data_IF_895329945786
#
_entry.id   IF_895329945786
#
_cell.length_a   1.000
_cell.length_b   1.000
_cell.length_c   1.000
_cell.angle_alpha   90.00
_cell.angle_beta   90.00
_cell.angle_gamma   90.00
#
_symmetry.space_group_name_H-M   'P 1'
#
loop_
_entity.id
_entity.type
_entity.pdbx_description
1 polymer ?
#
# COMPACT_ATOMS: atom_id res chain seq x y z
N UNK A 1 -23.18 -22.55 -5.16
CA UNK A 1 -22.03 -21.15 -4.88
C UNK A 1 -21.78 -21.22 -6.40
N UNK A 2 -21.28 -19.40 -6.37
CA UNK A 2 -21.60 -19.08 -7.80
C UNK A 2 -19.59 -19.78 -7.92
N UNK A 3 -19.42 -20.05 -9.25
CA UNK A 3 -17.95 -19.95 -9.89
C UNK A 3 -17.54 -18.68 -9.93
N UNK A 4 -16.21 -18.59 -9.00
CA UNK A 4 -15.49 -17.11 -9.31
C UNK A 4 -14.86 -17.32 -9.73
N UNK A 5 -14.92 -16.85 -11.26
CA UNK A 5 -14.03 -16.59 -12.91
C UNK A 5 -13.04 -15.21 -12.06
N UNK A 6 -12.35 -15.01 -11.41
CA UNK A 6 -11.24 -14.14 -10.90
C UNK A 6 -11.06 -14.00 -12.79
N UNK A 7 -11.21 -12.51 -13.28
CA UNK A 7 -10.73 -12.21 -14.24
C UNK A 7 -9.48 -11.00 -13.93
N UNK A 8 -8.57 -11.93 -13.57
CA UNK A 8 -7.50 -10.45 -13.02
C UNK A 8 -7.02 -10.09 -14.76
N UNK A 9 -7.43 -8.76 -15.42
CA UNK A 9 -6.49 -8.75 -16.53
C UNK A 9 -5.55 -8.14 -16.45
N UNK A 10 -4.10 -9.04 -16.46
CA UNK A 10 -2.73 -9.13 -16.36
C UNK A 10 -2.23 -9.34 -18.08
N UNK A 11 -2.18 -8.22 -18.86
CA UNK A 11 -1.36 -8.76 -20.23
C UNK A 11 0.15 -8.61 -20.08
N UNK A 12 0.59 -9.64 -19.64
CA UNK A 12 2.15 -9.82 -19.76
C UNK A 12 2.75 -11.37 -20.46
N UNK A 13 3.37 -11.16 -21.49
CA UNK A 13 3.97 -11.62 -22.23
C UNK A 13 4.51 -13.03 -21.40
N UNK A 14 4.24 -14.21 -22.31
CA UNK A 14 5.07 -15.36 -21.97
C UNK A 14 6.70 -14.94 -22.14
N UNK A 15 7.81 -15.04 -21.01
CA UNK A 15 9.08 -15.32 -21.44
C UNK A 15 8.94 -16.77 -20.80
N UNK A 16 9.43 -17.60 -21.84
CA UNK A 16 10.04 -19.04 -21.50
C UNK A 16 11.30 -19.02 -20.06
N UNK A 17 10.89 -19.76 -19.70
CA UNK A 17 12.25 -20.26 -18.50
C UNK A 17 12.29 -21.80 -18.63
N UNK A 18 12.98 -22.12 -19.41
CA UNK A 18 13.35 -23.81 -19.22
C UNK A 18 14.27 -24.19 -17.88
N UNK A 19 14.35 -25.18 -17.11
CA UNK A 19 13.56 -26.11 -16.41
C UNK A 19 15.14 -26.60 -16.45
N UNK A 20 15.94 -26.76 -15.26
CA UNK A 20 17.15 -27.38 -14.31
C UNK A 20 17.77 -26.68 -13.11
N UNK A 21 17.77 -27.32 -11.83
CA UNK A 21 17.96 -28.87 -11.66
C UNK A 21 17.12 -29.45 -9.71
N UNK A 22 17.17 -30.80 -10.08
CA UNK A 22 16.25 -30.98 -8.40
C UNK A 22 17.42 -31.41 -7.62
N UNK A 23 16.93 -30.33 -6.43
CA UNK A 23 18.04 -30.84 -5.32
C UNK A 23 16.40 -31.04 -4.42
N UNK A 24 17.37 -32.84 -4.47
CA UNK A 24 16.64 -33.42 -2.50
C UNK A 24 16.39 -32.99 -1.68
N UNK A 25 14.82 -32.41 -1.23
CA UNK A 25 14.99 -31.95 0.02
C UNK A 25 14.56 -32.69 1.08
N UNK A 26 15.48 -33.19 1.81
CA UNK A 26 15.91 -34.30 3.28
C UNK A 26 14.28 -34.50 3.95
N UNK A 27 13.59 -35.44 3.92
CA UNK A 27 12.60 -36.58 4.90
C UNK A 27 12.29 -34.96 6.24
N UNK A 28 11.01 -35.06 6.02
CA UNK A 28 9.71 -34.60 6.99
C UNK A 28 9.98 -35.91 8.00
N UNK A 29 11.32 -36.34 8.86
CA UNK A 29 10.71 -36.45 10.30
C UNK A 29 9.59 -36.75 10.90
N UNK A 30 8.65 -38.40 10.86
CA UNK A 30 7.81 -38.86 11.66
C UNK A 30 6.60 -37.89 11.91
N UNK A 31 5.40 -38.16 11.89
CA UNK A 31 4.00 -37.79 12.16
C UNK A 31 3.62 -39.20 12.97
N UNK A 32 3.94 -40.24 13.13
CA UNK A 32 3.41 -41.11 14.10
C UNK A 32 3.09 -40.99 15.46
N UNK A 33 2.06 -40.02 15.56
CA UNK A 33 1.68 -39.83 16.87
C UNK A 33 0.90 -38.62 16.96
N UNK A 34 0.22 -38.06 16.11
CA UNK A 34 -0.59 -36.73 16.27
C UNK A 34 -1.75 -37.19 15.41
N UNK A 35 -3.11 -36.80 16.60
CA UNK A 35 -4.59 -37.38 16.35
C UNK A 35 -4.93 -36.33 14.99
N UNK A 36 -6.02 -37.03 14.72
CA UNK A 36 -6.35 -36.52 13.47
C UNK A 36 -7.04 -35.05 13.45
N UNK A 37 -7.37 -34.79 14.72
CA UNK A 37 -7.58 -32.99 15.23
C UNK A 37 -6.54 -32.33 15.23
N UNK A 38 -4.92 -32.71 15.71
CA UNK A 38 -4.19 -32.09 15.89
C UNK A 38 -3.14 -32.14 14.16
N UNK A 39 -3.45 -32.98 13.28
CA UNK A 39 -3.37 -32.68 12.40
C UNK A 39 -4.17 -31.94 11.63
N UNK A 40 -5.23 -31.65 11.13
CA UNK A 40 -6.32 -30.90 11.48
C UNK A 40 -5.56 -29.42 11.67
N UNK A 41 -5.23 -28.93 12.41
CA UNK A 41 -5.17 -27.67 13.26
C UNK A 41 -3.33 -27.25 12.72
N UNK A 42 -2.64 -28.25 12.39
CA UNK A 42 -1.28 -28.40 11.94
C UNK A 42 -1.52 -27.53 10.23
N UNK A 43 -2.54 -27.93 9.35
CA UNK A 43 -2.76 -27.43 7.82
C UNK A 43 -2.76 -26.19 7.29
N UNK A 44 -3.30 -25.35 8.80
CA UNK A 44 -3.42 -23.51 8.50
C UNK A 44 -1.73 -23.21 8.52
N UNK A 45 -1.32 -23.57 9.09
CA UNK A 45 0.40 -23.14 9.72
C UNK A 45 0.99 -23.37 8.70
N UNK A 46 1.22 -25.01 8.00
CA UNK A 46 1.40 -25.28 7.28
C UNK A 46 1.91 -24.91 5.94
N UNK A 47 0.31 -24.77 5.25
CA UNK A 47 -0.53 -23.73 4.08
C UNK A 47 0.11 -22.05 3.96
N UNK A 48 0.58 -21.34 5.62
CA UNK A 48 0.62 -19.90 5.50
C UNK A 48 2.13 -20.19 5.39
N UNK A 49 3.14 -21.15 5.80
CA UNK A 49 4.78 -21.10 6.01
C UNK A 49 5.32 -21.31 3.92
N UNK A 50 4.17 -22.31 3.32
CA UNK A 50 3.90 -22.52 1.73
C UNK A 50 3.90 -20.82 1.50
N UNK A 51 2.64 -20.82 1.66
CA UNK A 51 2.37 -19.27 0.86
C UNK A 51 3.39 -18.28 1.61
N UNK A 52 4.09 -18.04 2.60
CA UNK A 52 5.31 -17.03 2.46
C UNK A 52 6.55 -16.93 1.69
N UNK A 53 6.42 -17.95 1.89
CA UNK A 53 7.53 -18.27 0.79
C UNK A 53 7.20 -18.18 -0.45
N UNK A 54 5.95 -18.83 -1.35
CA UNK A 54 5.55 -17.75 -2.22
C UNK A 54 5.00 -16.81 -2.77
N UNK A 55 5.25 -16.27 -1.51
CA UNK A 55 5.00 -14.51 -1.93
C UNK A 55 6.47 -13.76 -2.48
N UNK A 56 7.25 -14.77 -1.93
CA UNK A 56 8.54 -13.80 -2.08
C UNK A 56 8.91 -13.94 -3.87
N UNK A 57 8.71 -15.52 -4.25
CA UNK A 57 8.83 -15.41 -5.23
C UNK A 57 7.97 -14.41 -6.29
N UNK A 58 6.57 -15.15 -6.17
CA UNK A 58 5.49 -14.38 -6.52
C UNK A 58 4.54 -13.91 -7.02
N UNK A 59 3.42 -12.81 -6.99
CA UNK A 59 2.47 -12.83 -6.62
C UNK A 59 1.54 -13.53 -7.42
N UNK A 60 1.46 -13.87 -8.79
CA UNK A 60 0.78 -14.69 -9.36
C UNK A 60 0.76 -16.36 -9.23
N UNK A 61 1.63 -16.63 -8.47
CA UNK A 61 1.51 -18.14 -7.75
C UNK A 61 0.46 -17.88 -6.81
N UNK A 62 0.73 -16.69 -5.67
CA UNK A 62 0.01 -16.29 -4.65
C UNK A 62 -1.72 -16.78 -5.12
N UNK A 63 -1.77 -15.85 -6.20
CA UNK A 63 -3.02 -15.66 -7.15
C UNK A 63 -3.38 -17.34 -7.34
N UNK A 64 -3.08 -17.71 -8.06
CA UNK A 64 -3.37 -19.30 -8.02
C UNK A 64 -3.72 -20.22 -6.88
N UNK A 65 -2.99 -19.90 -6.22
CA UNK A 65 -3.28 -20.45 -4.65
C UNK A 65 -4.79 -20.04 -3.90
N UNK A 66 -5.01 -19.15 -4.15
CA UNK A 66 -6.18 -18.74 -4.07
C UNK A 66 -7.44 -19.37 -4.94
N UNK A 67 -7.34 -20.04 -5.76
CA UNK A 67 -8.47 -20.94 -6.40
C UNK A 67 -8.36 -22.04 -6.10
N UNK A 68 -7.35 -22.62 -5.76
CA UNK A 68 -7.35 -24.03 -5.30
C UNK A 68 -8.44 -24.54 -4.10
N UNK A 69 -8.41 -24.05 -3.22
CA UNK A 69 -9.97 -24.53 -2.30
C UNK A 69 -9.74 -22.98 -1.41
N UNK A 70 -11.22 -23.15 -0.47
CA UNK A 70 -11.13 -21.78 0.33
C UNK A 70 -10.12 -21.99 1.40
N UNK A 71 -10.05 -22.88 1.64
CA UNK A 71 -8.62 -23.12 3.10
C UNK A 71 -7.45 -22.48 2.60
N UNK A 72 -6.90 -22.36 1.14
CA UNK A 72 -5.89 -22.00 0.75
C UNK A 72 -5.76 -20.26 0.28
N UNK A 73 -7.15 -20.38 -0.20
CA UNK A 73 -8.15 -18.40 0.03
C UNK A 73 -7.61 -17.69 0.98
N UNK A 74 -8.17 -18.39 2.11
CA UNK A 74 -7.75 -17.83 3.09
C UNK A 74 -6.60 -17.65 3.93
N UNK A 75 -5.85 -18.56 3.40
CA UNK A 75 -4.37 -18.04 3.56
C UNK A 75 -2.99 -17.08 3.14
N UNK A 76 -3.41 -17.30 1.45
CA UNK A 76 -3.00 -16.26 0.42
C UNK A 76 -3.45 -15.20 -0.22
N UNK A 77 -4.90 -14.86 0.45
CA UNK A 77 -5.11 -13.61 0.04
C UNK A 77 -4.80 -12.39 1.02
N UNK A 78 -4.46 -12.82 2.61
CA UNK A 78 -4.14 -11.95 2.65
C UNK A 78 -2.74 -11.29 2.83
N UNK A 79 -1.84 -12.90 2.26
CA UNK A 79 -0.73 -12.69 1.71
C UNK A 79 -0.48 -11.77 0.54
N UNK A 80 -1.68 -11.39 -0.55
CA UNK A 80 -1.52 -11.21 -1.61
C UNK A 80 -2.05 -9.35 -1.47
N UNK A 81 -2.71 -9.43 -0.62
CA UNK A 81 -3.18 -7.71 -0.50
C UNK A 81 -2.94 -7.34 0.82
N UNK A 82 -1.55 -7.70 1.52
CA UNK A 82 -0.69 -6.81 2.74
C UNK A 82 -0.26 -5.73 2.21
N UNK A 83 0.05 -5.86 0.90
CA UNK A 83 0.75 -4.84 0.24
C UNK A 83 -0.25 -4.16 -0.83
N UNK A 84 -0.72 -3.04 -0.61
CA UNK A 84 -0.98 -2.33 -2.07
C UNK A 84 -0.65 -1.14 -2.83
N UNK A 85 0.61 -1.96 -3.63
CA UNK A 85 1.42 -0.59 -4.23
C UNK A 85 0.51 -0.23 -5.48
N UNK A 86 0.23 1.32 -5.53
CA UNK A 86 -0.39 2.05 -6.78
C UNK A 86 0.59 1.79 -7.85
N UNK A 87 0.36 2.20 -9.13
CA UNK A 87 -1.41 2.27 -9.48
C UNK A 87 -2.17 1.25 -9.39
N UNK A 88 -1.99 0.17 -8.63
CA UNK A 88 -2.96 -0.50 -8.25
C UNK A 88 -4.07 -0.74 -7.55
N UNK A 89 -4.07 0.27 -6.59
CA UNK A 89 -4.97 -0.30 -5.64
C UNK A 89 -6.24 0.58 -5.83
N UNK A 90 -6.90 1.31 -6.65
CA UNK A 90 -8.08 1.65 -7.29
C UNK A 90 -8.31 0.24 -8.22
N UNK A 91 -7.30 0.24 -8.99
CA UNK A 91 -7.09 -0.66 -10.22
C UNK A 91 -7.76 -2.06 -9.68
N UNK A 92 -7.03 -2.62 -8.44
CA UNK A 92 -7.25 -3.85 -8.18
C UNK A 92 -8.30 -3.98 -7.53
N UNK A 93 -9.27 -2.79 -6.81
CA UNK A 93 -10.41 -2.55 -5.90
C UNK A 93 -11.58 -2.46 -7.17
N UNK A 94 -11.11 -1.74 -8.70
CA UNK A 94 -12.53 -1.92 -9.23
C UNK A 94 -12.52 -3.05 -9.88
N UNK A 95 -11.34 -4.19 -10.24
CA UNK A 95 -12.01 -5.30 -10.36
C UNK A 95 -12.92 -6.12 -9.67
N UNK A 96 -13.23 -5.85 -8.40
CA UNK A 96 -13.81 -6.13 -7.18
C UNK A 96 -15.48 -5.79 -7.09
N UNK A 97 -16.00 -6.85 -6.93
CA UNK A 97 -17.60 -6.51 -6.93
C UNK A 97 -17.39 -5.86 -5.67
N UNK A 98 -18.47 -3.94 -5.71
CA UNK A 98 -18.90 -3.22 -4.80
C UNK A 98 -18.70 -3.78 -3.10
N UNK A 99 -19.74 -5.13 -3.55
CA UNK A 99 -20.59 -5.57 -2.18
C UNK A 99 -19.04 -6.50 -1.43
N UNK A 100 -17.97 -6.69 -2.18
CA UNK A 100 -16.86 -7.52 -1.90
C UNK A 100 -15.81 -6.81 -1.10
N UNK A 101 -15.58 -5.22 -1.82
CA UNK A 101 -14.01 -4.59 -1.50
C UNK A 101 -13.91 -4.38 -0.17
N UNK A 102 -15.32 -4.38 0.75
CA UNK A 102 -14.30 -4.43 2.26
C UNK A 102 -13.53 -5.58 2.97
N UNK A 103 -13.90 -6.92 1.92
CA UNK A 103 -13.37 -8.30 2.93
C UNK A 103 -11.74 -8.17 2.56
N UNK A 104 -11.92 -7.66 0.99
CA UNK A 104 -10.26 -7.30 0.92
C UNK A 104 -9.17 -5.95 1.30
N UNK A 105 -10.23 -5.24 1.70
CA UNK A 105 -9.64 -3.55 2.78
C UNK A 105 -9.00 -4.08 3.78
N UNK A 106 -9.99 -5.00 4.61
CA UNK A 106 -9.66 -5.70 5.75
C UNK A 106 -8.39 -6.25 5.80
N UNK A 107 -7.44 -6.34 4.75
CA UNK A 107 -5.83 -7.87 4.55
C UNK A 107 -5.14 -6.68 3.83
N UNK A 108 -5.46 -5.13 3.83
CA UNK A 108 -4.40 -4.47 3.29
C UNK A 108 -3.86 -3.48 4.47
N UNK A 109 -2.41 -3.85 5.28
CA UNK A 109 -1.60 -3.52 5.71
C UNK A 109 -0.70 -2.11 5.39
N UNK A 110 -0.40 -2.06 4.08
CA UNK A 110 0.11 -0.85 3.76
C UNK A 110 -0.14 -0.36 2.30
N UNK A 111 -0.36 0.95 2.31
CA UNK A 111 -0.52 1.54 0.50
C UNK A 111 0.67 2.09 0.49
N UNK A 112 1.66 1.55 -0.56
CA UNK A 112 2.72 1.91 -0.94
C UNK A 112 2.62 3.03 -1.30
N UNK A 113 2.04 3.56 -2.47
CA UNK A 113 1.94 4.52 -2.97
C UNK A 113 0.89 5.24 -3.33
N UNK A 114 0.06 5.94 -3.58
CA UNK A 114 -0.86 6.50 -3.59
C UNK A 114 -1.51 8.28 -4.31
N UNK A 115 -1.87 8.24 -5.43
CA UNK A 115 -1.57 9.64 -6.18
C UNK A 115 -2.70 10.53 -5.61
N UNK A 116 -3.01 11.62 -4.82
CA UNK A 116 -3.44 12.44 -4.56
C UNK A 116 -4.61 12.40 -6.54
N UNK A 117 -5.67 12.63 -6.34
CA UNK A 117 -6.83 12.92 -7.85
C UNK A 117 -6.87 14.42 -7.88
N UNK A 118 -6.65 14.93 -9.40
CA UNK A 118 -7.37 15.78 -9.54
C UNK A 118 -8.72 15.54 -9.30
N UNK A 119 -9.74 16.98 -9.56
CA UNK A 119 -10.98 17.13 -9.08
C UNK A 119 -11.86 15.81 -10.17
N UNK A 120 -11.24 16.07 -11.33
CA UNK A 120 -12.11 15.15 -12.13
C UNK A 120 -11.84 13.50 -12.52
N UNK A 121 -10.85 12.86 -11.78
CA UNK A 121 -11.00 11.51 -11.06
C UNK A 121 -11.08 11.04 -10.26
N UNK A 122 -11.97 12.14 -8.85
CA UNK A 122 -11.78 11.62 -7.73
C UNK A 122 -13.12 10.85 -7.66
N UNK A 123 -14.33 11.35 -8.81
CA UNK A 123 -15.35 11.07 -8.35
C UNK A 123 -15.29 9.37 -9.23
N UNK A 124 -14.68 8.90 -10.04
CA UNK A 124 -14.04 7.12 -10.04
C UNK A 124 -13.67 6.53 -9.31
N UNK A 125 -12.85 7.04 -8.07
CA UNK A 125 -12.08 6.99 -6.91
C UNK A 125 -13.04 6.99 -5.86
N UNK A 126 -13.72 7.59 -5.53
CA UNK A 126 -14.54 7.68 -4.66
C UNK A 126 -15.79 6.71 -4.93
N UNK A 127 -16.17 6.51 -5.93
CA UNK A 127 -16.93 4.83 -6.55
C UNK A 127 -16.45 3.89 -5.98
N UNK A 128 -14.74 3.51 -5.95
CA UNK A 128 -14.14 2.55 -6.16
C UNK A 128 -14.34 2.14 -4.39
N UNK A 129 -13.58 3.51 -3.57
CA UNK A 129 -13.22 3.85 -2.23
C UNK A 129 -13.07 3.60 -1.49
N UNK A 130 -14.23 4.82 -2.00
CA UNK A 130 -14.80 5.79 -0.85
C UNK A 130 -15.94 4.86 0.13
N UNK A 131 -16.03 5.34 0.93
CA UNK A 131 -16.46 4.90 2.57
C UNK A 131 -15.88 3.29 3.02
N UNK A 132 -15.02 3.00 2.26
CA UNK A 132 -13.68 1.81 2.63
C UNK A 132 -13.31 1.98 3.84
N UNK A 133 -13.38 1.37 5.32
CA UNK A 133 -12.28 1.37 5.89
C UNK A 133 -11.56 0.19 5.66
N UNK A 134 -9.97 0.64 5.87
CA UNK A 134 -8.69 0.31 6.28
C UNK A 134 -8.03 -0.18 7.45
N UNK A 135 -8.73 -1.17 8.17
CA UNK A 135 -8.82 -1.02 9.45
C UNK A 135 -7.06 -1.84 9.95
N UNK A 136 -6.17 -2.06 9.11
CA UNK A 136 -5.02 -2.77 9.53
C UNK A 136 -4.22 -1.65 8.77
N UNK A 137 -4.24 -0.60 8.12
CA UNK A 137 -3.43 0.14 6.95
C UNK A 137 -2.53 0.84 8.46
N UNK A 138 -1.13 0.71 8.29
CA UNK A 138 -0.66 1.39 9.41
C UNK A 138 0.95 1.92 8.70
N UNK A 139 0.67 1.99 7.29
CA UNK A 139 1.67 2.76 6.34
C UNK A 139 1.25 3.34 5.41
N UNK A 140 1.08 4.78 4.92
CA UNK A 140 0.68 4.75 3.85
C UNK A 140 1.69 6.36 3.27
N UNK A 141 2.16 5.74 1.92
CA UNK A 141 2.87 6.70 1.15
C UNK A 141 1.98 7.20 0.07
N UNK A 142 1.76 8.96 0.53
CA UNK A 142 0.93 9.64 -0.53
C UNK A 142 2.53 10.41 -1.48
N UNK A 143 1.75 9.99 -2.76
CA UNK A 143 2.46 10.67 -4.15
C UNK A 143 1.59 12.20 -3.88
N UNK A 144 2.47 13.37 -3.87
CA UNK A 144 2.16 14.65 -4.06
C UNK A 144 2.52 15.24 -5.70
N UNK A 145 1.47 15.31 -6.24
CA UNK A 145 1.94 15.80 -7.66
C UNK A 145 1.01 17.46 -7.45
N UNK A 146 1.72 18.06 -8.32
CA UNK A 146 0.84 19.61 -8.73
C UNK A 146 -0.76 19.30 -9.22
N UNK A 147 -1.84 20.38 -8.59
CA UNK A 147 -2.86 20.15 -9.13
C UNK A 147 -3.69 18.90 -8.19
N UNK A 148 -3.03 18.46 -7.40
CA UNK A 148 -3.68 16.88 -7.11
C UNK A 148 -3.60 17.13 -5.14
N UNK A 149 -5.01 17.34 -4.78
CA UNK A 149 -5.19 17.72 -3.79
C UNK A 149 -6.30 16.94 -2.69
N UNK A 150 -7.23 15.61 -3.32
CA UNK A 150 -8.56 15.22 -2.98
C UNK A 150 -7.78 13.70 -2.81
N UNK A 151 -7.65 12.81 -1.82
CA UNK A 151 -8.23 11.70 -1.65
C UNK A 151 -9.92 11.04 -1.84
N UNK A 152 -10.05 10.34 -2.18
CA UNK A 152 -11.40 9.26 -1.85
C UNK A 152 -11.89 9.41 0.07
N UNK A 153 -13.04 9.38 0.36
CA UNK A 153 -13.42 9.34 1.56
C UNK A 153 -12.88 7.93 2.40
N UNK A 154 -12.26 7.50 1.89
CA UNK A 154 -12.23 5.84 3.01
C UNK A 154 -11.21 6.43 3.91
N UNK A 155 -11.13 5.78 5.31
CA UNK A 155 -10.76 5.80 6.48
C UNK A 155 -9.51 4.48 6.58
N UNK A 156 -8.36 4.97 7.76
CA UNK A 156 -7.63 4.07 8.13
C UNK A 156 -6.85 4.31 9.48
N UNK A 157 -7.91 3.71 10.21
CA UNK A 157 -8.13 4.19 11.56
C UNK A 157 -6.19 3.72 12.59
N UNK A 158 -5.86 3.12 11.85
CA UNK A 158 -4.49 2.23 12.36
C UNK A 158 -3.65 2.57 11.77
N UNK A 159 -3.47 3.72 10.81
CA UNK A 159 -2.96 4.54 10.11
C UNK A 159 -2.08 5.22 10.77
N UNK A 160 -0.05 5.15 11.18
CA UNK A 160 0.64 5.53 12.45
C UNK A 160 1.56 6.47 11.14
N UNK A 161 1.72 5.91 10.12
CA UNK A 161 3.26 6.06 9.48
C UNK A 161 2.33 6.79 7.91
N UNK A 162 3.27 7.92 7.30
CA UNK A 162 2.68 8.78 6.44
C UNK A 162 3.82 9.21 5.85
N UNK A 163 4.14 8.59 4.69
CA UNK A 163 5.28 8.75 3.76
C UNK A 163 4.61 10.11 2.36
N UNK A 164 5.07 11.16 2.52
CA UNK A 164 4.78 12.34 1.98
C UNK A 164 5.87 12.16 0.54
N UNK A 165 5.84 11.52 -0.29
CA UNK A 165 6.52 12.03 -1.68
C UNK A 165 5.99 13.06 -2.74
N UNK A 166 6.80 14.40 -2.74
CA UNK A 166 6.55 15.09 -3.31
C UNK A 166 7.11 15.39 -5.05
N UNK A 167 7.43 13.89 -5.61
CA UNK A 167 7.66 13.55 -6.65
C UNK A 167 8.73 14.89 -7.29
N UNK A 168 10.04 14.76 -6.60
CA UNK A 168 10.83 15.85 -6.90
C UNK A 168 11.92 15.41 -7.66
N UNK A 169 11.90 15.93 -9.63
CA UNK A 169 12.76 14.82 -10.00
C UNK A 169 13.95 16.24 -9.90
N UNK A 170 15.25 15.84 -10.04
CA UNK A 170 16.18 16.74 -9.88
C UNK A 170 16.82 16.70 -11.48
N UNK A 171 16.37 15.43 -12.03
CA UNK A 171 17.16 15.07 -13.32
C UNK A 171 16.91 15.20 -14.76
N UNK A 172 16.32 16.21 -15.16
CA UNK A 172 15.85 16.77 -15.88
C UNK A 172 17.05 17.58 -17.05
N UNK A 173 18.07 17.00 -17.53
CA UNK A 173 18.83 17.47 -18.20
C UNK A 173 18.69 18.02 -19.29
N UNK A 174 18.64 19.53 -19.15
CA UNK A 174 19.39 20.82 -20.18
C UNK A 174 17.93 21.00 -20.92
N UNK A 175 16.80 20.83 -20.68
CA UNK A 175 15.89 21.46 -21.11
C UNK A 175 14.91 22.13 -20.24
N UNK A 176 14.46 23.78 -19.97
CA UNK A 176 14.42 24.66 -19.18
C UNK A 176 13.02 23.90 -17.65
N UNK A 177 13.90 24.65 -16.67
CA UNK A 177 13.31 23.83 -15.31
C UNK A 177 12.39 24.31 -14.32
N UNK A 178 11.12 23.11 -15.35
CA UNK A 178 10.37 23.06 -14.52
C UNK A 178 10.35 22.32 -13.29
N UNK A 179 10.63 22.81 -11.88
CA UNK A 179 10.42 22.00 -10.67
C UNK A 179 9.24 21.79 -10.50
N UNK A 180 9.43 20.22 -10.94
CA UNK A 180 8.01 19.47 -10.46
C UNK A 180 7.44 19.24 -9.08
N UNK A 181 6.59 19.28 -8.38
CA UNK A 181 6.35 19.25 -7.37
C UNK A 181 5.50 20.59 -6.53
N UNK A 182 4.93 19.98 -5.41
CA UNK A 182 3.62 21.51 -4.92
C UNK A 182 4.23 22.49 -4.85
N UNK A 183 3.39 23.98 -5.35
CA UNK A 183 3.82 24.59 -4.68
C UNK A 183 3.40 25.20 -3.42
N UNK A 184 3.75 26.10 -2.84
CA UNK A 184 3.59 27.10 -1.73
C UNK A 184 2.05 26.87 -0.79
N UNK A 185 0.51 26.96 -1.93
CA UNK A 185 -0.18 26.84 -1.60
C UNK A 185 -0.43 25.68 -1.62
N UNK A 186 -0.16 24.52 -2.12
CA UNK A 186 -0.33 23.24 -2.52
C UNK A 186 0.08 22.55 -0.76
N UNK A 187 0.74 22.69 -0.32
CA UNK A 187 1.63 22.49 0.90
C UNK A 187 0.78 22.67 1.91
N UNK A 188 -0.13 23.96 1.75
CA UNK A 188 -0.76 24.50 2.86
C UNK A 188 -2.07 23.77 3.07
N UNK A 189 -2.71 23.67 1.90
CA UNK A 189 -3.87 22.62 1.28
C UNK A 189 -3.81 21.67 1.90
N UNK A 190 -2.71 21.06 1.60
CA UNK A 190 -2.36 19.23 2.03
C UNK A 190 -1.95 19.08 3.88
N UNK A 191 -1.61 20.15 4.34
CA UNK A 191 -1.40 20.39 5.63
C UNK A 191 -2.44 20.42 6.47
N UNK A 192 -3.56 21.26 5.89
CA UNK A 192 -4.83 21.73 6.46
C UNK A 192 -5.63 19.83 6.45
N UNK A 193 -5.47 19.47 5.26
CA UNK A 193 -6.09 18.48 5.00
C UNK A 193 -5.74 16.76 5.68
N UNK A 194 -4.43 16.96 6.41
CA UNK A 194 -4.03 15.02 6.36
C UNK A 194 -4.50 15.51 8.02
N UNK A 195 -4.31 16.19 8.80
CA UNK A 195 -4.68 16.04 10.39
C UNK A 195 -6.27 15.72 10.59
N UNK A 196 -6.94 16.36 9.76
CA UNK A 196 -8.46 16.37 9.95
C UNK A 196 -8.63 14.49 9.42
N UNK A 197 -8.04 13.89 8.23
CA UNK A 197 -8.17 12.76 7.99
C UNK A 197 -7.63 11.26 8.81
N UNK A 198 -6.58 12.08 9.15
CA UNK A 198 -5.65 10.89 9.93
C UNK A 198 -4.79 11.46 10.97
N UNK A 199 -5.84 11.83 12.14
CA UNK A 199 -5.50 12.07 13.24
C UNK A 199 -4.59 11.09 14.03
N UNK A 200 -4.09 9.93 13.83
CA UNK A 200 -3.29 8.85 14.36
C UNK A 200 -2.38 8.72 13.86
N UNK A 201 -2.13 10.18 13.28
CA UNK A 201 -0.50 9.71 12.91
C UNK A 201 0.97 10.13 14.10
N UNK A 202 1.70 8.91 13.38
CA UNK A 202 2.63 9.30 14.87
C UNK A 202 3.70 9.62 14.15
N UNK A 203 4.14 9.43 12.74
CA UNK A 203 5.24 9.42 12.25
C UNK A 203 5.12 9.72 10.64
N UNK A 204 5.38 10.95 10.52
CA UNK A 204 5.23 12.04 8.94
C UNK A 204 7.07 12.06 8.37
N UNK A 205 7.17 11.54 7.07
CA UNK A 205 8.26 11.63 6.54
C UNK A 205 8.62 11.72 5.02
N UNK A 206 9.14 12.56 4.70
CA UNK A 206 9.51 13.06 3.22
C UNK A 206 10.57 12.34 3.16
N UNK A 207 10.00 11.59 1.68
CA UNK A 207 10.94 10.85 1.07
C UNK A 207 11.85 11.36 -0.26
N UNK A 208 11.55 12.81 -1.02
CA UNK A 208 12.32 13.15 -1.83
C UNK A 208 12.64 14.71 -1.09
N UNK A 209 12.74 15.82 -1.79
CA UNK A 209 13.27 16.86 -1.81
C UNK A 209 11.83 17.55 -1.87
N UNK A 210 11.81 18.37 -1.34
CA UNK A 210 10.51 19.45 -1.51
C UNK A 210 10.86 21.04 -0.83
N UNK A 211 10.10 22.06 -1.37
CA UNK A 211 9.97 23.36 -1.58
C UNK A 211 8.88 23.65 -0.27
N UNK A 212 9.13 23.69 0.95
CA UNK A 212 7.80 24.00 1.97
C UNK A 212 8.30 25.45 2.49
N UNK A 213 7.31 25.87 2.62
CA UNK A 213 6.91 27.05 3.26
C UNK A 213 7.30 27.04 4.46
N UNK A 214 8.54 28.76 4.83
CA UNK A 214 9.19 28.28 6.15
C UNK A 214 7.88 28.59 7.08
N UNK A 215 8.10 27.36 8.33
CA UNK A 215 7.25 27.13 9.48
C UNK A 215 5.71 26.60 9.18
N UNK A 216 5.43 26.50 8.25
CA UNK A 216 4.36 25.16 7.53
C UNK A 216 4.41 24.02 8.20
N UNK A 217 5.51 23.44 8.14
CA UNK A 217 5.52 22.06 8.98
C UNK A 217 5.50 22.44 10.46
N UNK A 218 6.26 23.27 11.01
CA UNK A 218 5.71 23.54 12.54
C UNK A 218 4.09 23.66 12.89
N UNK A 219 3.40 24.17 11.70
CA UNK A 219 2.16 24.54 11.92
C UNK A 219 1.24 22.79 11.45
N UNK A 220 1.92 22.62 10.49
CA UNK A 220 1.08 21.22 10.24
C UNK A 220 1.35 20.06 11.53
N UNK A 221 2.51 20.12 12.16
CA UNK A 221 3.27 19.31 12.96
C UNK A 221 2.23 19.35 14.99
N UNK A 222 1.94 20.78 14.67
CA UNK A 222 1.30 21.06 15.84
C UNK A 222 -0.20 20.41 16.11
N UNK A 223 -0.54 20.43 14.77
CA UNK A 223 -2.14 19.65 14.71
C UNK A 223 -2.35 17.91 14.96
N UNK A 224 -0.98 17.54 14.69
CA UNK A 224 -1.09 16.19 15.03
C UNK A 224 -0.41 15.82 16.25
N UNK A 225 -1.89 15.46 16.74
CA UNK A 225 -1.34 15.10 18.88
C UNK A 225 -0.26 13.80 18.98
N UNK A 226 -0.58 12.36 18.46
CA UNK A 226 0.36 11.49 18.27
C UNK A 226 1.94 11.33 17.88
N UNK A 227 2.08 12.52 17.09
CA UNK A 227 3.21 12.62 16.13
C UNK A 227 5.06 12.52 17.37
N UNK A 228 5.51 11.56 16.86
CA UNK A 228 7.04 12.18 17.33
C UNK A 228 7.96 12.72 16.73
N UNK A 229 7.95 14.10 17.32
CA UNK A 229 8.63 15.04 16.66
C UNK A 229 10.17 14.85 16.18
N UNK A 230 10.61 14.02 17.22
CA UNK A 230 11.93 13.68 16.97
C UNK A 230 12.16 12.69 15.59
N UNK A 231 11.47 12.02 15.88
CA UNK A 231 11.53 11.32 13.98
C UNK A 231 11.40 11.77 13.19
N UNK A 232 9.96 12.76 13.12
CA UNK A 232 9.40 13.28 12.09
C UNK A 232 11.05 14.72 11.09
N UNK A 233 11.28 14.99 12.31
CA UNK A 233 12.27 16.04 12.22
C UNK A 233 13.60 15.79 11.81
N UNK A 234 14.14 14.74 11.88
CA UNK A 234 15.40 13.66 10.73
C UNK A 234 14.79 13.66 9.58
N UNK A 235 14.28 13.59 9.89
CA UNK A 235 13.70 13.13 8.03
C UNK A 235 13.33 14.62 7.32
N UNK A 236 12.62 15.53 7.37
CA UNK A 236 12.01 16.69 7.19
C UNK A 236 13.91 17.41 6.77
N UNK A 237 14.70 17.23 8.05
CA UNK A 237 15.86 18.01 7.54
C UNK A 237 17.10 17.45 6.64
N UNK A 238 16.45 16.33 6.46
CA UNK A 238 17.33 16.01 5.03
C UNK A 238 16.53 15.83 3.65
N UNK A 239 15.59 16.51 3.82
CA UNK A 239 14.26 16.55 2.51
C UNK A 239 14.38 17.83 2.37
N UNK A 240 14.60 18.94 2.97
CA UNK A 240 14.65 19.96 2.76
C UNK A 240 15.77 20.79 1.55
N UNK A 241 15.13 21.70 0.33
CA UNK A 241 16.09 22.26 -0.67
C UNK A 241 15.51 23.91 0.57
N UNK A 242 16.68 24.29 0.99
CA UNK A 242 16.64 25.69 1.73
C UNK A 242 15.46 27.14 0.50
N UNK A 243 14.55 27.46 0.81
CA UNK A 243 14.28 28.66 0.70
C UNK A 243 15.15 29.67 0.54
N UNK A 244 15.25 30.41 -0.41
CA UNK A 244 15.75 31.57 -0.20
C UNK A 244 14.91 32.69 -0.08
#
# INVERSE_FOLDING_TARGET
MPNATFCFPFPFASQHFTHQETGALDCIVMTTGLSASQRALAIPRILRNVMEYVRIDSTVDLCRCCSVRRAWWKEAAPLLWAQAVYPQLDRRFACVAPERRQIYANFVQEIGQFYLSRAHDIEKMEAILGGLVFPRVHTMRLLINDDMHHLPSFTAPSLRILNLDPYFSRDNLGFDMDVYGPSATDWEIIFEWIPERFPTIEIVRFLDQARIPKGAVGRFFARLPNLDWKACWRSFRRSMVEEV
#
